data_IF_243820755413
#
_entry.id   IF_243820755413
#
_cell.length_a   1.000
_cell.length_b   1.000
_cell.length_c   1.000
_cell.angle_alpha   90.00
_cell.angle_beta   90.00
_cell.angle_gamma   90.00
#
_symmetry.space_group_name_H-M   'P 1'
#
loop_
_entity.id
_entity.type
_entity.pdbx_description
1 polymer ?
#
# COMPACT_ATOMS: atom_id res chain seq x y z
N UNK A 1 37.81 -17.39 4.03
CA UNK A 1 36.87 -18.73 3.42
C UNK A 1 35.27 -18.03 3.91
N UNK A 2 35.11 -18.53 2.39
CA UNK A 2 33.46 -19.22 2.21
C UNK A 2 32.39 -18.07 2.90
N UNK A 3 32.33 -16.91 1.94
CA UNK A 3 30.62 -16.71 1.64
C UNK A 3 29.65 -17.22 2.43
N UNK A 4 28.89 -16.57 2.87
CA UNK A 4 27.34 -16.99 3.57
C UNK A 4 26.67 -15.52 2.27
N UNK A 5 26.01 -16.51 1.09
CA UNK A 5 24.91 -15.46 0.02
C UNK A 5 24.56 -14.85 0.63
N UNK A 6 23.46 -13.90 0.56
CA UNK A 6 22.35 -12.75 0.65
C UNK A 6 21.39 -13.24 0.36
N UNK A 7 20.81 -14.67 0.74
CA UNK A 7 19.34 -15.65 -0.01
C UNK A 7 18.37 -14.82 1.05
N UNK A 8 18.40 -14.22 1.88
CA UNK A 8 17.35 -14.25 2.53
C UNK A 8 16.61 -13.20 2.61
N UNK A 9 17.02 -12.32 1.01
CA UNK A 9 16.19 -11.13 0.48
C UNK A 9 14.17 -11.14 0.89
N UNK A 10 13.74 -12.44 0.91
CA UNK A 10 12.18 -12.83 0.00
C UNK A 10 11.24 -12.63 1.19
N UNK A 11 11.30 -12.98 2.52
CA UNK A 11 10.43 -13.36 3.55
C UNK A 11 9.75 -12.65 4.18
N UNK A 12 10.22 -11.12 4.52
CA UNK A 12 9.40 -10.17 5.00
C UNK A 12 8.97 -9.85 4.13
N UNK A 13 7.91 -9.72 3.52
CA UNK A 13 7.15 -8.68 3.11
C UNK A 13 6.51 -8.55 4.29
N UNK A 14 6.72 -7.02 4.67
CA UNK A 14 5.99 -6.33 5.43
C UNK A 14 4.59 -6.10 5.06
N UNK A 15 3.69 -6.32 5.44
CA UNK A 15 2.10 -5.90 5.20
C UNK A 15 2.07 -4.83 5.78
N UNK A 16 1.34 -4.12 4.75
CA UNK A 16 0.69 -3.26 5.43
C UNK A 16 -0.76 -2.99 5.24
N UNK A 17 -1.15 -2.70 6.47
CA UNK A 17 -2.52 -1.86 6.31
C UNK A 17 -2.74 0.10 6.52
N UNK A 18 -3.24 0.42 5.39
CA UNK A 18 -3.44 1.80 5.64
C UNK A 18 -4.79 2.31 6.03
N UNK A 19 -5.01 2.79 7.29
CA UNK A 19 -6.06 3.71 7.52
C UNK A 19 -6.00 4.94 7.16
N UNK A 20 -6.63 5.50 6.29
CA UNK A 20 -7.05 6.82 6.22
C UNK A 20 -8.30 7.20 5.87
N UNK A 21 -9.45 7.03 6.76
CA UNK A 21 -10.68 7.13 7.26
C UNK A 21 -10.82 8.56 7.92
N UNK A 22 -12.11 9.14 7.39
CA UNK A 22 -12.14 10.58 8.07
C UNK A 22 -11.18 11.50 7.57
N UNK A 23 -10.21 11.25 6.09
CA UNK A 23 -8.99 12.05 6.07
C UNK A 23 -9.48 13.12 5.22
N UNK A 24 -10.68 13.43 4.67
CA UNK A 24 -11.44 14.54 3.89
C UNK A 24 -10.65 14.57 2.54
N UNK A 25 -10.02 13.54 2.32
CA UNK A 25 -9.40 13.00 0.98
C UNK A 25 -10.52 13.18 -0.52
N UNK A 26 -10.01 14.32 -1.34
CA UNK A 26 -11.15 14.59 -2.62
C UNK A 26 -10.72 13.37 -3.25
N UNK A 27 -10.04 12.87 -3.32
CA UNK A 27 -9.38 11.91 -4.69
C UNK A 27 -8.52 10.43 -3.83
N UNK A 28 -8.37 9.25 -4.47
CA UNK A 28 -7.26 8.52 -3.96
C UNK A 28 -5.84 8.62 -4.16
N UNK A 29 -5.04 9.21 -3.41
CA UNK A 29 -3.33 9.62 -3.19
C UNK A 29 -2.88 8.60 -4.12
N UNK A 30 -2.23 8.74 -5.07
CA UNK A 30 -1.12 8.00 -5.90
C UNK A 30 -0.17 7.23 -5.13
N UNK A 31 0.39 8.02 -4.36
CA UNK A 31 1.24 7.16 -3.35
C UNK A 31 1.32 6.27 -2.48
N UNK A 32 -0.25 5.24 -2.83
CA UNK A 32 -0.65 4.50 -2.02
C UNK A 32 -0.48 2.84 -3.23
N UNK A 33 -0.06 3.70 -4.32
CA UNK A 33 0.24 2.55 -5.31
C UNK A 33 1.59 2.12 -5.31
N UNK A 34 2.26 3.03 -4.91
CA UNK A 34 3.90 2.83 -4.32
C UNK A 34 3.74 1.32 -3.19
N UNK A 35 3.10 1.08 -2.63
CA UNK A 35 2.94 0.45 -1.55
C UNK A 35 1.73 -0.99 -2.48
N UNK A 36 2.08 -1.32 -3.71
CA UNK A 36 0.85 -1.64 -3.90
C UNK A 36 1.28 -3.28 -4.13
N UNK A 37 2.67 -3.35 -4.00
CA UNK A 37 3.23 -4.75 -3.89
C UNK A 37 2.83 -5.58 -1.79
N UNK A 38 2.93 -4.56 -1.34
CA UNK A 38 3.02 -4.97 0.21
C UNK A 38 1.63 -4.34 1.50
N UNK A 39 0.99 -3.76 0.36
CA UNK A 39 -0.53 -3.32 0.85
C UNK A 39 -1.38 -4.31 0.45
N UNK A 40 -1.92 -5.14 2.01
CA UNK A 40 -2.91 -5.52 1.67
C UNK A 40 -4.10 -5.13 2.29
N UNK A 41 -4.66 -4.57 3.38
CA UNK A 41 -5.81 -3.48 3.45
C UNK A 41 -5.78 -2.00 3.35
N UNK A 42 -6.81 -1.48 2.92
CA UNK A 42 -6.80 0.11 2.36
C UNK A 42 -8.22 0.53 2.87
N UNK A 43 -8.47 1.44 3.82
CA UNK A 43 -9.48 2.02 4.55
C UNK A 43 -9.58 3.49 4.22
N UNK A 44 -10.92 3.77 3.30
CA UNK A 44 -10.92 5.02 2.87
C UNK A 44 -12.18 5.86 3.07
N UNK A 45 -12.81 4.78 4.31
CA UNK A 45 -13.96 5.71 4.17
C UNK A 45 -14.20 6.86 5.24
N UNK A 46 -15.66 7.43 5.01
CA UNK A 46 -15.76 8.99 5.48
C UNK A 46 -14.69 10.20 4.87
N UNK A 47 -14.67 9.39 3.77
CA UNK A 47 -13.92 10.64 2.34
C UNK A 47 -14.51 11.50 1.41
N UNK A 48 -14.22 11.94 0.75
CA UNK A 48 -14.97 12.80 -0.10
C UNK A 48 -14.80 12.12 -1.70
N UNK A 49 -14.49 11.14 -1.94
CA UNK A 49 -13.81 10.67 -3.33
C UNK A 49 -14.90 10.70 -4.38
N UNK A 50 -14.67 11.24 -4.86
CA UNK A 50 -16.04 11.29 -6.52
C UNK A 50 -15.96 10.81 -7.23
N UNK A 51 -14.64 10.07 -7.49
CA UNK A 51 -14.07 9.62 -8.73
C UNK A 51 -13.07 8.18 -8.70
N UNK A 52 -13.36 7.10 -8.59
CA UNK A 52 -12.23 6.19 -8.10
C UNK A 52 -11.31 6.10 -9.36
N UNK A 53 -10.07 5.45 -9.35
CA UNK A 53 -9.53 5.12 -10.49
C UNK A 53 -9.81 4.01 -11.03
N UNK A 54 -9.83 4.14 -12.74
CA UNK A 54 -10.15 2.87 -13.17
C UNK A 54 -9.09 2.09 -12.93
N UNK A 55 -9.24 0.47 -13.00
CA UNK A 55 -8.63 -0.77 -13.10
C UNK A 55 -8.46 -0.95 -14.28
N UNK A 56 -7.50 -0.62 -14.79
CA UNK A 56 -6.59 -1.43 -16.05
C UNK A 56 -6.63 -3.09 -16.09
#
# INVERSE_FOLDING_TARGET
MFKCIPIFRGCNRQIEVIDKRHSSLPIVPEDIFRYARTLEELQLDANHIRTLPKVS
#
